data_IF_167001826256
#
_entry.id   IF_167001826256
#
_cell.length_a   1.000
_cell.length_b   1.000
_cell.length_c   1.000
_cell.angle_alpha   90.00
_cell.angle_beta   90.00
_cell.angle_gamma   90.00
#
_symmetry.space_group_name_H-M   'P 1'
#
loop_
_entity.id
_entity.type
_entity.pdbx_description
1 polymer ?
#
# COMPACT_ATOMS: atom_id res chain seq x y z
N UNK A 1 -20.44 18.29 -4.10
CA UNK A 1 -19.86 17.09 -4.95
C UNK A 1 -20.47 16.52 -6.40
N UNK A 2 -20.19 16.78 -7.16
CA UNK A 2 -20.93 16.14 -8.52
C UNK A 2 -20.85 14.71 -8.41
N UNK A 3 -21.76 14.00 -9.62
CA UNK A 3 -21.73 12.59 -9.65
C UNK A 3 -20.84 12.27 -11.04
N UNK A 4 -20.32 11.06 -10.90
CA UNK A 4 -19.70 10.61 -11.99
C UNK A 4 -19.90 9.38 -12.21
N UNK A 5 -19.93 8.65 -13.81
CA UNK A 5 -19.89 7.58 -14.03
C UNK A 5 -18.89 6.78 -14.03
N UNK A 6 -18.54 5.70 -13.64
CA UNK A 6 -17.32 4.55 -13.58
C UNK A 6 -17.73 3.47 -13.75
N UNK A 7 -17.10 2.60 -14.69
CA UNK A 7 -17.25 1.32 -15.12
C UNK A 7 -15.65 0.36 -14.57
N UNK A 8 -16.17 -0.90 -13.90
CA UNK A 8 -15.27 -1.97 -13.53
C UNK A 8 -14.59 -2.18 -14.79
N UNK A 9 -13.21 -1.82 -14.51
CA UNK A 9 -12.34 -2.18 -15.47
C UNK A 9 -11.16 -3.90 -15.13
N UNK A 10 -11.53 -4.15 -13.93
CA UNK A 10 -11.03 -5.70 -13.66
C UNK A 10 -12.40 -6.15 -12.37
N UNK A 11 -12.75 -7.13 -12.62
CA UNK A 11 -13.68 -8.16 -11.74
C UNK A 11 -13.32 -8.05 -9.99
N UNK A 12 -14.78 -7.58 -9.22
CA UNK A 12 -14.51 -6.70 -7.98
C UNK A 12 -13.75 -7.59 -6.79
N UNK A 13 -13.97 -8.96 -7.11
CA UNK A 13 -13.13 -9.79 -6.43
C UNK A 13 -11.64 -9.79 -6.37
N UNK A 14 -10.97 -8.96 -7.43
CA UNK A 14 -9.65 -8.42 -7.55
C UNK A 14 -9.09 -7.74 -6.17
N UNK A 15 -10.53 -6.57 -5.92
CA UNK A 15 -10.13 -5.88 -4.77
C UNK A 15 -10.07 -6.63 -3.23
N UNK A 16 -10.75 -7.61 -3.35
CA UNK A 16 -10.76 -8.80 -2.73
C UNK A 16 -9.85 -9.18 -2.15
N UNK A 17 -9.02 -9.72 -2.94
CA UNK A 17 -7.64 -10.55 -2.79
C UNK A 17 -6.31 -9.57 -2.93
N UNK A 18 -6.95 -8.01 -2.91
CA UNK A 18 -5.30 -6.85 -2.88
C UNK A 18 -5.35 -6.55 -1.84
N UNK A 19 -4.09 -6.28 -1.24
CA UNK A 19 -3.76 -6.14 -0.21
C UNK A 19 -2.85 -4.53 -0.68
N UNK A 20 -3.50 -3.54 -0.02
CA UNK A 20 -3.14 -2.06 0.47
C UNK A 20 -2.54 -2.33 1.28
N UNK A 21 -0.77 -1.53 0.72
CA UNK A 21 0.34 -0.61 1.24
C UNK A 21 0.22 1.04 1.11
N UNK A 22 -0.15 1.91 1.95
CA UNK A 22 0.36 2.89 2.37
C UNK A 22 1.21 3.48 2.65
N UNK A 23 2.16 4.34 2.36
CA UNK A 23 3.24 5.16 2.86
C UNK A 23 4.72 5.66 2.55
N UNK A 24 5.54 5.28 3.29
CA UNK A 24 7.01 5.92 2.54
C UNK A 24 7.43 4.57 1.33
N UNK A 25 7.76 4.93 0.39
CA UNK A 25 8.48 4.37 -0.72
C UNK A 25 9.60 3.09 -0.34
N UNK A 26 9.13 2.09 -0.53
CA UNK A 26 10.01 1.06 0.11
C UNK A 26 10.35 0.19 -1.16
N UNK A 27 10.90 -0.55 -2.29
CA UNK A 27 11.61 -1.21 -3.76
C UNK A 27 11.43 -2.50 -2.93
N UNK A 28 11.65 -3.04 -1.77
CA UNK A 28 11.25 -4.33 -1.43
C UNK A 28 9.93 -4.60 -1.57
N UNK A 29 9.26 -4.05 -1.37
CA UNK A 29 7.54 -4.31 -1.52
C UNK A 29 7.37 -4.52 -2.82
N UNK A 30 8.04 -4.07 -3.36
CA UNK A 30 7.65 -4.41 -5.15
C UNK A 30 8.21 -5.22 -5.64
N UNK A 31 9.39 -5.89 -4.99
CA UNK A 31 9.73 -7.33 -5.02
C UNK A 31 9.35 -8.36 -4.45
N UNK A 32 8.98 -8.41 -3.05
CA UNK A 32 8.20 -8.72 -2.42
C UNK A 32 6.30 -9.20 -2.93
N UNK A 33 5.77 -7.89 -3.63
CA UNK A 33 4.74 -8.15 -4.66
C UNK A 33 4.64 -8.88 -6.04
N UNK A 34 6.40 -9.27 -6.07
CA UNK A 34 6.30 -9.89 -7.19
C UNK A 34 6.33 -11.37 -7.01
N UNK A 35 7.11 -11.37 -6.04
CA UNK A 35 7.25 -12.82 -5.19
C UNK A 35 5.84 -13.34 -4.46
N UNK A 36 5.18 -12.60 -4.42
CA UNK A 36 3.73 -12.96 -3.89
C UNK A 36 2.77 -13.40 -5.29
N UNK A 37 3.02 -12.77 -6.03
CA UNK A 37 2.60 -12.99 -7.23
C UNK A 37 3.26 -14.36 -7.83
N UNK A 38 4.27 -14.86 -7.94
CA UNK A 38 4.79 -15.98 -8.21
C UNK A 38 4.24 -16.95 -7.83
N UNK A 39 4.03 -17.10 -6.57
CA UNK A 39 3.13 -18.11 -5.81
C UNK A 39 1.60 -18.07 -5.84
N UNK A 40 1.02 -16.83 -5.84
CA UNK A 40 -0.28 -17.52 -6.44
C UNK A 40 -0.67 -16.20 -7.15
N UNK A 41 -1.33 -16.29 -8.50
CA UNK A 41 -1.07 -15.44 -9.26
C UNK A 41 -2.42 -14.42 -9.22
N UNK A 42 -3.55 -15.03 -8.20
CA UNK A 42 -4.63 -13.94 -7.98
C UNK A 42 -4.63 -13.11 -6.70
N UNK A 43 -3.00 -13.42 -5.94
CA UNK A 43 -2.68 -12.41 -4.98
C UNK A 43 -1.97 -11.30 -5.60
N UNK A 44 -2.67 -9.66 -4.67
CA UNK A 44 -2.30 -8.49 -5.71
C UNK A 44 -1.97 -7.32 -4.39
N UNK A 45 -0.66 -7.09 -4.78
CA UNK A 45 -0.23 -5.92 -4.13
C UNK A 45 -1.09 -4.36 -4.94
N UNK A 46 -1.61 -3.22 -3.93
CA UNK A 46 -1.85 -2.03 -4.19
C UNK A 46 -0.64 -1.51 -3.29
N UNK A 47 0.38 -0.48 -3.93
CA UNK A 47 1.28 0.33 -3.13
C UNK A 47 0.97 1.96 -3.62
N UNK A 48 1.09 3.01 -2.61
CA UNK A 48 1.05 4.13 -2.56
C UNK A 48 1.50 4.64 -2.07
N UNK A 49 2.67 6.07 -2.49
CA UNK A 49 3.17 6.86 -1.72
C UNK A 49 2.78 8.02 -0.80
N UNK A 50 2.59 8.13 0.20
CA UNK A 50 2.33 9.37 0.79
C UNK A 50 2.28 9.63 2.43
N UNK A 51 3.67 8.80 2.56
CA UNK A 51 4.71 8.94 3.24
C UNK A 51 4.34 8.38 4.94
N UNK A 52 5.59 8.22 5.82
CA UNK A 52 5.42 7.65 7.13
C UNK A 52 3.94 7.98 7.59
N UNK A 53 3.91 9.72 7.92
CA UNK A 53 2.22 10.24 8.88
C UNK A 53 1.09 9.74 7.65
N UNK A 54 1.30 10.14 6.68
CA UNK A 54 0.05 9.34 5.46
C UNK A 54 -0.13 7.59 5.93
N UNK A 55 0.79 6.87 6.11
CA UNK A 55 0.39 5.86 6.38
C UNK A 55 -0.01 5.85 7.61
N UNK A 56 0.11 6.19 8.78
CA UNK A 56 -0.09 5.66 10.45
C UNK A 56 -1.73 6.59 9.94
N UNK A 57 -2.23 7.70 9.62
CA UNK A 57 -3.48 8.33 8.99
C UNK A 57 -4.61 7.22 8.48
N UNK A 58 -3.86 6.33 7.46
CA UNK A 58 -4.72 5.91 6.79
C UNK A 58 -4.99 4.47 6.82
N UNK A 59 -3.92 4.20 7.77
CA UNK A 59 -4.46 2.90 8.43
C UNK A 59 -5.47 3.03 9.51
N UNK A 60 -5.42 4.01 10.61
CA UNK A 60 -6.49 4.82 11.35
C UNK A 60 -7.83 4.97 10.58
N UNK A 61 -8.20 5.23 9.40
CA UNK A 61 -9.11 5.03 8.82
C UNK A 61 -9.67 3.84 8.17
N UNK A 62 -8.94 2.94 8.27
CA UNK A 62 -9.35 1.34 7.57
C UNK A 62 -8.64 1.75 5.94
N UNK A 63 -8.39 2.68 5.45
CA UNK A 63 -7.67 3.06 4.05
C UNK A 63 -6.85 1.87 3.28
N UNK A 64 -6.44 1.11 4.84
CA UNK A 64 -4.88 0.38 4.05
C UNK A 64 -4.96 -1.02 5.27
N UNK A 65 -4.48 -1.86 5.18
CA UNK A 65 -4.18 -3.31 5.65
C UNK A 65 -2.60 -2.84 6.19
N UNK A 66 -1.61 -2.60 5.39
CA UNK A 66 -0.04 -2.33 6.05
C UNK A 66 0.12 -0.49 5.34
N UNK A 67 1.31 -0.35 6.42
CA UNK A 67 1.60 0.99 6.13
C UNK A 67 3.75 0.76 5.96
N UNK A 68 4.25 1.79 5.07
CA UNK A 68 5.72 1.86 5.25
C UNK A 68 5.89 3.21 6.36
N UNK A 69 6.73 2.79 7.19
CA UNK A 69 7.11 3.86 7.61
C UNK A 69 8.23 3.45 7.92
N UNK A 70 9.05 5.21 7.98
CA UNK A 70 10.39 5.32 8.04
C UNK A 70 10.08 5.99 9.77
N UNK A 71 11.15 5.31 10.50
CA UNK A 71 11.76 5.94 11.85
C UNK A 71 12.54 7.10 12.14
N UNK A 72 12.50 8.16 12.13
CA UNK A 72 14.03 8.51 12.57
C UNK A 72 14.83 7.78 13.90
N UNK A 73 16.11 7.82 13.16
CA UNK A 73 17.02 7.29 14.28
C UNK A 73 17.33 8.92 15.12
N UNK A 74 16.85 8.63 16.76
CA UNK A 74 17.00 9.94 17.99
C UNK A 74 18.63 10.12 18.02
N UNK A 75 19.58 9.41 17.71
CA UNK A 75 21.05 9.46 17.82
C UNK A 75 21.35 9.95 16.81
N UNK A 76 21.20 10.07 15.72
CA UNK A 76 21.75 10.40 14.51
C UNK A 76 21.05 10.77 13.81
N UNK A 77 19.75 11.29 13.61
CA UNK A 77 19.00 12.08 12.75
C UNK A 77 18.84 11.50 11.04
N UNK A 78 19.25 9.95 10.85
CA UNK A 78 19.27 8.94 9.63
C UNK A 78 17.59 8.75 9.98
N UNK A 79 17.15 8.31 8.91
CA UNK A 79 16.01 7.88 8.70
C UNK A 79 16.36 6.22 7.98
N UNK A 80 15.41 5.08 8.77
CA UNK A 80 15.94 3.94 7.97
C UNK A 80 15.34 3.53 6.67
#
# INVERSE_FOLDING_TARGET
>A
GDRAFARLLKPVERIARTVRILGSHDPLIDEAAAELRRMDISAHVSSAHVGSMGAILALSRGEAQLGGVHLLDETDGSYN
#
